data_IF_271457700558
#
_entry.id   IF_271457700558
#
_cell.length_a   1.000
_cell.length_b   1.000
_cell.length_c   1.000
_cell.angle_alpha   90.00
_cell.angle_beta   90.00
_cell.angle_gamma   90.00
#
_symmetry.space_group_name_H-M   'P 1'
#
loop_
_entity.id
_entity.type
_entity.pdbx_description
1 polymer ?
#
# COMPACT_ATOMS: atom_id res chain seq x y z
N UNK A 1 58.37 -34.19 3.09
CA UNK A 1 58.04 -35.71 3.58
C UNK A 1 56.69 -35.91 4.95
N UNK A 2 56.21 -36.98 3.90
CA UNK A 2 54.89 -37.44 4.59
C UNK A 2 53.97 -36.60 5.05
N UNK A 3 52.85 -36.98 4.39
CA UNK A 3 51.77 -36.97 4.28
C UNK A 3 50.98 -37.97 5.06
N UNK A 4 49.91 -38.00 6.40
CA UNK A 4 48.88 -38.96 6.44
C UNK A 4 47.70 -38.54 6.57
N UNK A 5 46.60 -39.17 6.64
CA UNK A 5 44.99 -38.71 6.57
C UNK A 5 44.53 -39.05 7.63
N UNK A 6 43.68 -37.95 8.21
CA UNK A 6 42.62 -38.20 8.91
C UNK A 6 41.39 -38.58 8.25
N UNK A 7 40.79 -40.05 8.06
CA UNK A 7 39.47 -40.53 7.50
C UNK A 7 39.88 -41.97 7.90
N UNK A 8 38.91 -41.96 9.01
CA UNK A 8 38.11 -43.23 9.52
C UNK A 8 37.68 -42.73 11.18
N UNK A 9 36.75 -42.34 11.19
CA UNK A 9 35.55 -42.86 12.31
C UNK A 9 34.60 -41.92 12.47
N UNK A 10 33.43 -42.19 11.21
CA UNK A 10 32.11 -42.18 11.27
C UNK A 10 31.16 -43.27 10.86
N UNK A 11 31.12 -44.72 11.29
CA UNK A 11 30.89 -45.98 11.06
C UNK A 11 30.81 -46.57 12.12
N UNK A 12 30.03 -46.74 12.99
CA UNK A 12 29.52 -47.48 13.71
C UNK A 12 28.62 -46.83 15.31
N UNK A 13 27.45 -46.62 14.75
CA UNK A 13 26.50 -46.32 15.57
C UNK A 13 25.41 -46.48 14.43
N UNK A 14 24.92 -47.61 13.54
CA UNK A 14 23.68 -47.89 13.77
C UNK A 14 23.45 -49.70 13.49
N UNK A 15 22.72 -50.37 14.26
CA UNK A 15 23.18 -51.86 14.48
C UNK A 15 22.74 -52.00 15.92
N UNK A 16 21.90 -51.75 16.44
CA UNK A 16 21.41 -52.69 17.72
C UNK A 16 20.21 -51.77 17.74
N UNK A 17 18.69 -51.78 17.45
CA UNK A 17 17.24 -52.14 17.98
C UNK A 17 16.28 -52.68 16.63
N UNK A 18 16.45 -54.04 16.54
CA UNK A 18 15.75 -55.38 15.73
C UNK A 18 15.82 -55.74 16.68
N UNK A 19 15.56 -56.83 17.09
CA UNK A 19 14.39 -57.90 18.05
C UNK A 19 14.27 -57.99 19.72
N UNK A 20 13.23 -57.42 19.66
CA UNK A 20 11.99 -58.35 20.60
C UNK A 20 10.72 -57.57 20.00
N UNK A 21 9.92 -58.41 19.76
CA UNK A 21 8.26 -58.17 19.39
C UNK A 21 7.88 -60.00 18.93
N UNK A 22 8.05 -60.72 19.50
CA UNK A 22 7.49 -62.04 19.34
C UNK A 22 6.44 -62.30 20.45
N UNK A 23 4.93 -62.67 20.17
CA UNK A 23 4.18 -63.26 21.19
C UNK A 23 3.49 -62.66 22.54
N UNK A 24 2.22 -61.49 21.75
CA UNK A 24 0.76 -61.72 22.46
C UNK A 24 0.18 -62.13 22.10
N UNK A 25 -0.28 -62.77 21.49
CA UNK A 25 -2.31 -63.10 20.99
C UNK A 25 -3.06 -62.77 22.38
N UNK A 26 -3.66 -61.53 21.95
CA UNK A 26 -4.75 -61.01 22.99
C UNK A 26 -5.79 -59.98 22.84
N UNK A 27 -6.53 -60.30 21.63
CA UNK A 27 -7.52 -59.28 20.92
C UNK A 27 -8.46 -58.35 22.01
N UNK A 28 -7.92 -57.28 21.66
CA UNK A 28 -8.46 -56.16 22.32
C UNK A 28 -8.97 -54.86 21.02
N UNK A 29 -9.88 -55.12 20.69
CA UNK A 29 -10.43 -54.05 19.66
C UNK A 29 -10.32 -52.81 20.45
N UNK A 30 -9.40 -51.94 20.37
CA UNK A 30 -9.47 -50.25 20.13
C UNK A 30 -9.88 -49.78 19.02
N UNK A 31 -10.91 -49.24 19.36
CA UNK A 31 -11.36 -48.24 17.84
C UNK A 31 -10.66 -47.29 18.07
N UNK A 32 -10.26 -46.82 16.88
CA UNK A 32 -9.29 -45.87 16.66
C UNK A 32 -10.19 -44.29 16.95
N UNK A 33 -9.58 -43.34 17.61
CA UNK A 33 -9.76 -41.76 17.77
C UNK A 33 -10.05 -41.46 16.50
N UNK A 34 -11.32 -41.08 15.62
CA UNK A 34 -10.97 -40.76 14.09
C UNK A 34 -10.44 -39.53 14.21
N UNK A 35 -9.64 -39.18 13.51
CA UNK A 35 -8.67 -38.15 13.35
C UNK A 35 -9.52 -36.83 13.50
N UNK A 36 -9.55 -35.75 14.16
CA UNK A 36 -10.01 -34.54 13.78
C UNK A 36 -10.37 -34.03 12.66
N UNK A 37 -11.64 -33.88 12.15
CA UNK A 37 -11.36 -33.29 10.29
C UNK A 37 -10.79 -32.02 10.52
N UNK A 38 -10.17 -31.92 10.06
CA UNK A 38 -9.15 -30.99 9.68
C UNK A 38 -10.14 -30.08 8.65
N UNK A 39 -11.28 -29.20 9.25
CA UNK A 39 -11.80 -28.37 8.88
C UNK A 39 -11.40 -27.12 7.96
N UNK A 40 -10.99 -27.57 6.59
CA UNK A 40 -10.46 -26.77 6.06
C UNK A 40 -11.47 -25.33 6.06
N UNK A 41 -10.26 -24.43 6.81
CA UNK A 41 -10.81 -23.31 6.47
C UNK A 41 -10.77 -22.64 5.36
N UNK A 42 -12.07 -22.31 4.52
CA UNK A 42 -12.27 -21.51 3.41
C UNK A 42 -11.02 -20.06 3.09
N UNK A 43 -10.70 -20.04 2.58
CA UNK A 43 -9.29 -18.94 2.39
C UNK A 43 -10.39 -17.69 2.60
N UNK A 44 -9.87 -16.73 3.65
CA UNK A 44 -10.21 -15.48 4.39
C UNK A 44 -10.27 -14.57 2.97
N UNK A 45 -11.38 -13.99 2.38
CA UNK A 45 -10.90 -12.96 1.18
C UNK A 45 -10.14 -12.10 1.51
N UNK A 46 -8.96 -12.02 0.92
CA UNK A 46 -7.83 -10.76 0.79
C UNK A 46 -8.56 -9.92 1.80
N UNK A 47 -8.12 -8.94 2.73
CA UNK A 47 -8.19 -7.75 3.22
C UNK A 47 -8.16 -6.57 2.51
N UNK A 48 -9.17 -6.36 2.08
CA UNK A 48 -9.13 -4.77 1.24
C UNK A 48 -8.49 -3.95 1.77
N UNK A 49 -7.47 -3.03 1.24
CA UNK A 49 -6.93 -1.87 2.03
C UNK A 49 -8.07 -1.25 2.26
N UNK A 50 -7.52 -0.39 3.24
CA UNK A 50 -8.42 0.51 3.97
C UNK A 50 -8.75 2.05 2.55
N UNK A 51 -9.69 2.35 2.74
CA UNK A 51 -9.78 3.76 1.72
C UNK A 51 -9.28 5.02 1.82
N UNK A 52 -8.62 5.19 1.21
CA UNK A 52 -7.97 6.80 1.80
C UNK A 52 -9.45 7.89 2.41
N UNK A 53 -10.53 7.63 2.36
CA UNK A 53 -11.41 8.28 3.03
C UNK A 53 -11.04 7.70 4.89
N UNK A 54 -11.16 6.77 4.71
CA UNK A 54 -11.19 5.32 6.06
C UNK A 54 -9.69 5.87 6.91
N UNK A 55 -8.46 6.20 6.22
CA UNK A 55 -7.26 6.70 6.69
C UNK A 55 -7.25 8.19 7.30
N UNK A 56 -8.47 9.18 6.54
CA UNK A 56 -8.50 10.48 6.98
C UNK A 56 -9.47 10.43 8.01
N UNK A 57 -10.35 10.03 8.11
CA UNK A 57 -11.25 9.43 9.29
C UNK A 57 -10.33 8.67 10.44
N UNK A 58 -9.73 7.81 10.16
CA UNK A 58 -8.98 7.74 11.24
C UNK A 58 -7.65 8.41 11.72
N UNK A 59 -6.92 9.44 11.08
CA UNK A 59 -6.48 10.09 11.38
C UNK A 59 -6.89 11.66 12.12
N UNK A 60 -8.64 11.72 12.26
CA UNK A 60 -9.59 12.58 12.75
C UNK A 60 -9.25 13.81 11.54
N UNK A 61 -8.78 14.00 10.58
CA UNK A 61 -8.76 14.61 9.21
C UNK A 61 -9.98 14.80 8.67
N UNK A 62 -10.97 13.70 8.76
CA UNK A 62 -11.81 14.01 7.66
C UNK A 62 -13.36 13.52 8.72
N UNK A 63 -14.78 13.40 8.39
CA UNK A 63 -15.92 12.26 8.92
C UNK A 63 -16.61 12.28 7.14
N UNK A 64 -17.47 11.42 7.82
CA UNK A 64 -18.18 11.07 6.68
C UNK A 64 -19.45 11.62 7.43
N UNK A 65 -20.49 12.63 6.71
CA UNK A 65 -21.61 13.03 7.07
C UNK A 65 -22.94 12.23 7.26
N UNK A 66 -23.97 12.86 7.50
CA UNK A 66 -25.30 12.24 7.20
C UNK A 66 -25.64 11.42 6.11
N UNK A 67 -25.31 12.30 4.54
CA UNK A 67 -25.03 12.32 3.44
C UNK A 67 -24.17 10.95 2.62
N UNK A 68 -23.79 10.77 3.46
CA UNK A 68 -22.07 9.83 3.06
C UNK A 68 -20.96 10.64 2.75
N UNK A 69 -20.68 12.00 2.27
CA UNK A 69 -20.00 12.80 1.80
C UNK A 69 -18.92 13.14 2.86
N UNK A 70 -17.19 12.98 2.53
CA UNK A 70 -16.19 12.94 3.16
C UNK A 70 -16.18 14.76 3.54
N UNK A 71 -15.85 15.23 4.65
CA UNK A 71 -16.27 16.61 5.26
C UNK A 71 -14.88 16.81 5.94
N UNK A 72 -14.01 17.51 5.37
CA UNK A 72 -12.46 17.49 5.84
C UNK A 72 -12.55 18.49 7.22
N UNK A 73 -11.91 17.95 8.32
CA UNK A 73 -11.83 19.05 9.13
C UNK A 73 -10.63 19.68 9.25
N UNK A 74 -10.55 20.81 8.58
CA UNK A 74 -9.85 21.54 8.19
C UNK A 74 -8.46 22.14 9.34
N UNK A 75 -9.31 22.78 10.45
CA UNK A 75 -8.94 22.89 11.30
C UNK A 75 -7.63 21.77 12.02
N UNK A 76 -8.17 20.72 12.41
CA UNK A 76 -7.68 19.47 12.32
C UNK A 76 -5.77 18.92 11.63
N UNK A 77 -6.14 19.31 10.04
CA UNK A 77 -5.40 18.96 9.03
C UNK A 77 -4.06 20.10 9.33
N UNK A 78 -4.58 21.64 9.68
CA UNK A 78 -3.85 22.47 9.63
C UNK A 78 -2.66 22.45 10.97
N UNK A 79 -3.39 21.92 12.21
CA UNK A 79 -3.01 21.83 13.33
C UNK A 79 -1.62 20.67 13.04
N UNK A 80 -2.46 20.01 12.14
CA UNK A 80 -1.27 18.53 11.78
C UNK A 80 0.10 19.37 11.04
N UNK A 81 -0.46 20.08 9.83
CA UNK A 81 0.60 20.75 8.92
C UNK A 81 1.60 21.91 9.68
N UNK A 82 1.04 22.28 11.01
CA UNK A 82 1.65 23.07 11.69
C UNK A 82 2.67 22.63 12.04
N UNK A 83 2.94 20.92 13.04
CA UNK A 83 3.84 20.00 13.21
C UNK A 83 4.13 19.38 12.49
N UNK A 84 4.49 19.77 11.04
CA UNK A 84 5.44 19.54 9.86
C UNK A 84 6.82 20.19 9.72
N UNK A 85 7.57 19.24 9.95
CA UNK A 85 8.83 20.69 10.07
C UNK A 85 9.08 21.02 8.39
N UNK A 86 10.07 22.43 8.12
CA UNK A 86 10.25 23.01 7.10
C UNK A 86 11.59 22.99 6.59
N UNK A 87 11.64 22.21 5.31
CA UNK A 87 12.29 22.08 4.41
C UNK A 87 13.48 22.82 4.45
N UNK A 88 14.34 23.10 5.44
CA UNK A 88 15.92 23.86 5.04
C UNK A 88 16.80 23.64 3.46
N UNK A 89 16.47 22.29 2.98
CA UNK A 89 17.43 21.72 1.87
C UNK A 89 16.52 20.83 1.33
N UNK A 90 16.68 20.96 0.35
CA UNK A 90 16.30 19.22 -0.57
C UNK A 90 17.23 18.52 -1.12
N UNK A 91 17.27 17.46 -1.10
CA UNK A 91 18.19 16.94 -1.69
C UNK A 91 18.46 16.23 -3.05
N UNK A 92 19.15 15.95 -3.82
CA UNK A 92 19.29 16.11 -4.73
C UNK A 92 20.07 14.44 -5.03
N UNK A 93 20.29 14.18 -6.28
CA UNK A 93 19.89 12.26 -6.68
C UNK A 93 19.13 11.64 -6.34
N UNK A 94 17.62 12.32 -6.80
CA UNK A 94 16.71 11.17 -6.77
C UNK A 94 16.69 9.94 -7.88
N UNK A 95 16.50 8.51 -7.34
CA UNK A 95 15.79 7.65 -8.46
C UNK A 95 15.64 6.66 -7.72
N UNK A 96 14.13 6.75 -9.23
CA UNK A 96 13.35 5.21 -8.99
C UNK A 96 13.90 4.10 -8.54
N UNK A 97 14.89 3.47 -9.42
CA UNK A 97 14.76 2.45 -8.50
C UNK A 97 15.54 2.28 -7.41
N UNK A 98 15.52 2.93 -6.39
CA UNK A 98 15.85 3.06 -5.02
C UNK A 98 14.73 2.62 -4.28
N UNK A 99 13.38 3.28 -4.99
CA UNK A 99 12.19 2.73 -3.79
C UNK A 99 11.89 1.20 -4.20
N UNK A 100 12.54 0.34 -4.38
CA UNK A 100 11.96 -1.00 -4.40
C UNK A 100 11.09 -1.99 -5.22
N UNK A 101 10.43 -2.90 -5.13
CA UNK A 101 9.62 -3.79 -5.98
C UNK A 101 8.75 -2.40 -6.26
N UNK A 102 8.11 -2.25 -7.80
CA UNK A 102 7.19 -2.06 -7.85
C UNK A 102 5.85 -2.56 -7.61
N UNK A 103 4.82 -2.05 -7.24
CA UNK A 103 3.72 -3.02 -6.73
C UNK A 103 3.92 -4.03 -6.01
N UNK A 104 4.70 -3.80 -5.07
CA UNK A 104 5.57 -4.92 -4.46
C UNK A 104 3.68 -5.17 -3.24
N UNK A 105 3.56 -6.42 -2.54
CA UNK A 105 2.99 -6.85 -2.16
C UNK A 105 3.34 -6.51 -0.57
N UNK A 106 2.75 -5.44 -0.20
CA UNK A 106 3.66 -5.06 1.43
C UNK A 106 2.28 -5.84 2.51
N UNK A 107 1.31 -5.54 2.02
CA UNK A 107 0.24 -6.11 3.31
C UNK A 107 0.26 -7.38 3.07
N UNK A 108 1.23 -8.80 2.67
CA UNK A 108 0.84 -10.11 2.14
C UNK A 108 -0.33 -10.71 2.21
N UNK A 109 -1.47 -10.02 1.24
CA UNK A 109 -2.97 -10.06 0.90
C UNK A 109 -2.65 -11.37 -0.22
N UNK A 110 -1.50 -11.53 -0.99
CA UNK A 110 -1.47 -12.14 -2.13
C UNK A 110 -1.49 -11.40 -3.84
N UNK A 111 -2.51 -10.14 -3.40
CA UNK A 111 -2.53 -9.68 -4.45
C UNK A 111 -1.21 -8.12 -4.53
N UNK A 112 -1.07 -7.72 -5.74
CA UNK A 112 0.25 -6.51 -5.90
C UNK A 112 -1.19 -5.78 -5.30
N UNK A 113 -0.04 -3.93 -4.84
CA UNK A 113 -0.79 -3.26 -4.64
C UNK A 113 -1.12 -2.51 -5.53
N UNK A 114 -1.04 -2.48 -6.79
CA UNK A 114 -1.72 -1.78 -7.57
C UNK A 114 -3.32 -2.23 -8.06
N UNK A 115 -2.97 -3.73 -8.31
CA UNK A 115 -4.17 -4.51 -8.13
C UNK A 115 -5.45 -3.97 -6.93
N UNK A 116 -4.63 -4.08 -5.66
CA UNK A 116 -5.39 -3.53 -4.45
C UNK A 116 -6.16 -2.19 -4.34
N UNK A 117 -5.43 -1.13 -4.97
CA UNK A 117 -5.63 0.20 -5.62
C UNK A 117 -7.02 0.31 -6.37
N UNK A 118 -6.33 -0.22 -7.05
CA UNK A 118 -7.81 -0.13 -8.07
C UNK A 118 -8.96 -1.32 -8.04
N UNK A 119 -8.69 -2.09 -7.19
CA UNK A 119 -10.20 -3.08 -5.84
C UNK A 119 -10.80 -1.96 -5.30
N UNK A 120 -9.99 -1.33 -4.57
CA UNK A 120 -10.20 -0.11 -3.66
C UNK A 120 -11.08 0.93 -4.01
N UNK A 121 -10.54 1.67 -5.02
CA UNK A 121 -11.00 2.71 -5.64
C UNK A 121 -12.00 3.01 -6.66
N UNK A 122 -12.12 1.75 -7.61
CA UNK A 122 -13.15 1.54 -8.55
C UNK A 122 -14.23 0.99 -7.94
N UNK A 123 -15.71 1.45 -8.59
CA UNK A 123 -16.96 0.72 -8.47
C UNK A 123 -17.07 -0.40 -9.30
N UNK A 124 -17.68 -1.52 -9.53
CA UNK A 124 -18.44 -2.33 -10.46
C UNK A 124 -17.38 -2.81 -11.29
N UNK A 125 -16.66 -3.29 -9.82
CA UNK A 125 -15.36 -4.21 -10.18
C UNK A 125 -15.51 -5.69 -11.31
N UNK A 126 -14.98 -6.10 -12.01
CA UNK A 126 -14.67 -7.57 -12.39
C UNK A 126 -13.52 -7.83 -11.67
N UNK A 127 -13.09 -9.20 -11.50
CA UNK A 127 -11.80 -10.08 -11.29
C UNK A 127 -11.55 -10.67 -12.56
N UNK A 128 -10.33 -11.06 -12.68
CA UNK A 128 -10.09 -12.30 -13.86
C UNK A 128 -10.33 -13.73 -12.91
N UNK A 129 -11.09 -14.35 -13.81
CA UNK A 129 -11.27 -15.81 -13.12
C UNK A 129 -9.87 -16.37 -12.51
N UNK A 130 -10.01 -17.04 -11.46
CA UNK A 130 -9.00 -17.97 -11.37
C UNK A 130 -7.66 -17.31 -10.57
N UNK A 131 -7.69 -16.07 -10.31
CA UNK A 131 -6.96 -15.04 -9.50
C UNK A 131 -6.84 -14.59 -7.99
N UNK A 132 -8.08 -15.18 -7.68
CA UNK A 132 -8.36 -15.13 -6.20
C UNK A 132 -9.39 -13.79 -5.81
N UNK A 133 -9.77 -13.33 -6.77
CA UNK A 133 -10.14 -11.57 -7.17
C UNK A 133 -8.84 -10.75 -6.96
N UNK A 134 -7.82 -11.05 -7.08
CA UNK A 134 -6.56 -10.37 -6.93
C UNK A 134 -6.37 -9.21 -8.26
N UNK A 135 -7.02 -9.71 -9.57
CA UNK A 135 -6.53 -9.23 -10.95
C UNK A 135 -7.73 -8.01 -11.21
N UNK A 136 -8.04 -7.23 -11.46
CA UNK A 136 -8.35 -5.85 -12.00
C UNK A 136 -8.75 -6.36 -12.97
N UNK A 137 -9.90 -6.76 -14.07
CA UNK A 137 -10.23 -6.31 -14.97
C UNK A 137 -11.14 -5.12 -15.55
N UNK A 138 -12.26 -4.93 -15.11
CA UNK A 138 -12.92 -3.38 -15.65
C UNK A 138 -13.48 -3.17 -13.91
N UNK A 139 -13.33 -1.75 -14.29
CA UNK A 139 -14.49 -1.44 -13.20
C UNK A 139 -14.64 0.43 -13.74
N UNK A 140 -15.18 1.02 -12.87
CA UNK A 140 -15.61 2.39 -13.12
C UNK A 140 -15.08 3.39 -11.94
N UNK A 141 -13.84 4.43 -12.72
CA UNK A 141 -13.45 5.73 -11.83
C UNK A 141 -14.34 6.53 -11.53
N UNK A 142 -14.67 6.70 -10.52
CA UNK A 142 -14.61 8.73 -9.73
C UNK A 142 -13.79 9.28 -10.03
N UNK A 143 -12.97 9.79 -10.87
CA UNK A 143 -11.63 10.51 -10.55
C UNK A 143 -11.28 11.40 -9.75
N UNK A 144 -11.03 11.63 -8.68
CA UNK A 144 -10.78 12.80 -8.02
C UNK A 144 -10.01 13.70 -8.24
N UNK A 145 -9.01 13.70 -9.43
CA UNK A 145 -8.11 14.57 -9.69
C UNK A 145 -9.20 15.70 -11.20
N UNK A 146 -10.25 15.05 -11.85
CA UNK A 146 -10.51 15.80 -12.61
C UNK A 146 -12.40 16.12 -12.57
N UNK A 147 -12.43 15.19 -11.36
CA UNK A 147 -14.05 15.03 -11.47
C UNK A 147 -15.02 14.19 -12.54
N UNK A 148 -14.30 13.31 -13.13
CA UNK A 148 -14.56 12.81 -14.60
C UNK A 148 -15.23 11.49 -14.06
N UNK A 149 -15.88 10.65 -14.26
CA UNK A 149 -16.35 9.43 -14.69
C UNK A 149 -14.90 8.55 -15.68
N UNK A 150 -14.97 7.32 -15.36
CA UNK A 150 -13.53 6.87 -16.56
C UNK A 150 -13.79 5.19 -16.35
N UNK A 151 -13.90 4.74 -17.46
CA UNK A 151 -14.35 3.52 -17.57
C UNK A 151 -13.26 2.60 -17.75
N UNK A 152 -12.92 2.02 -16.61
CA UNK A 152 -11.32 1.32 -16.66
C UNK A 152 -11.61 -0.20 -17.01
N UNK A 153 -10.50 -0.78 -18.54
CA UNK A 153 -10.51 -1.19 -18.80
C UNK A 153 -8.98 -2.12 -18.95
N UNK A 154 -8.55 -3.32 -18.05
CA UNK A 154 -7.22 -3.71 -18.63
C UNK A 154 -6.84 -4.41 -19.64
N UNK A 155 -5.64 -3.17 -19.87
CA UNK A 155 -5.14 -3.76 -21.50
C UNK A 155 -3.56 -2.57 -21.52
N UNK A 156 -3.23 -2.74 -23.14
CA UNK A 156 -1.59 -1.82 -23.10
C UNK A 156 -2.28 -0.93 -23.36
N UNK A 157 -3.33 -0.19 -23.73
CA UNK A 157 -3.47 1.34 -24.15
C UNK A 157 -4.35 1.88 -22.87
N UNK A 158 -5.77 1.10 -22.61
CA UNK A 158 -6.68 1.11 -22.29
C UNK A 158 -6.25 1.47 -20.64
N UNK A 159 -5.32 0.56 -19.75
CA UNK A 159 -4.90 1.40 -18.66
C UNK A 159 -3.89 2.11 -18.90
N UNK A 160 -3.58 3.11 -19.39
CA UNK A 160 -2.91 4.27 -19.39
C UNK A 160 -4.06 5.31 -19.19
N UNK A 161 -5.39 5.17 -19.07
CA UNK A 161 -6.69 5.83 -18.88
C UNK A 161 -6.61 6.04 -17.54
N UNK A 162 -6.81 5.30 -16.52
CA UNK A 162 -6.31 5.07 -15.25
C UNK A 162 -5.26 4.81 -14.34
N UNK A 163 -4.25 5.38 -14.18
CA UNK A 163 -2.89 5.32 -13.64
C UNK A 163 -2.93 5.34 -12.00
N UNK A 164 -2.16 4.63 -11.05
CA UNK A 164 -1.99 4.94 -9.79
C UNK A 164 -0.99 6.19 -9.76
N UNK A 165 -1.69 6.96 -9.35
CA UNK A 165 -0.36 8.13 -8.74
C UNK A 165 -0.13 7.66 -7.22
N UNK A 166 1.14 8.44 -6.52
CA UNK A 166 1.45 8.64 -5.46
C UNK A 166 1.11 10.15 -5.28
N UNK A 167 0.31 10.30 -4.49
CA UNK A 167 -0.49 11.91 -3.69
C UNK A 167 1.22 12.67 -3.31
N UNK A 168 1.97 12.04 -2.54
CA UNK A 168 2.99 12.40 -2.44
C UNK A 168 4.03 11.97 -3.67
N UNK A 169 4.47 12.46 -4.90
CA UNK A 169 5.48 11.75 -5.51
C UNK A 169 6.55 11.14 -5.01
N UNK A 170 7.05 10.32 -5.45
CA UNK A 170 8.17 9.25 -4.97
C UNK A 170 9.39 10.60 -5.04
N UNK A 171 9.77 11.26 -5.97
CA UNK A 171 10.76 12.31 -6.53
C UNK A 171 10.50 13.32 -5.25
N UNK A 172 9.33 14.00 -5.26
CA UNK A 172 9.27 14.85 -4.03
C UNK A 172 9.67 14.11 -2.75
N UNK A 173 8.83 13.30 -2.34
CA UNK A 173 9.22 12.07 -1.05
C UNK A 173 11.09 12.44 -0.72
N UNK A 174 11.52 11.83 -1.67
CA UNK A 174 12.93 11.93 -1.96
C UNK A 174 13.79 13.09 -1.47
N UNK A 175 13.36 14.41 -2.03
CA UNK A 175 14.01 15.59 -1.54
C UNK A 175 13.64 16.27 -0.14
N UNK A 176 12.27 15.79 0.17
CA UNK A 176 11.83 16.01 1.81
C UNK A 176 11.85 15.06 2.77
N UNK A 177 12.87 14.36 2.94
CA UNK A 177 13.59 13.41 4.15
C UNK A 177 13.65 12.08 3.61
N UNK A 178 12.96 11.45 2.24
CA UNK A 178 13.08 10.18 1.65
C UNK A 178 14.32 9.55 1.22
N UNK A 179 15.07 10.42 0.83
CA UNK A 179 16.66 9.97 0.85
C UNK A 179 18.00 9.71 1.59
N UNK A 180 17.17 9.62 3.26
CA UNK A 180 17.66 9.32 4.31
C UNK A 180 17.15 7.75 4.53
N UNK A 181 15.85 7.59 4.16
CA UNK A 181 15.58 6.41 4.57
C UNK A 181 16.02 4.79 4.21
N UNK A 182 15.77 4.04 4.65
CA UNK A 182 16.05 2.94 4.35
C UNK A 182 15.65 2.55 3.05
N UNK A 183 16.35 1.53 2.45
CA UNK A 183 15.40 0.49 1.15
C UNK A 183 14.35 0.02 1.49
N UNK A 184 13.94 -0.07 2.80
CA UNK A 184 12.40 -1.07 3.28
C UNK A 184 11.79 -0.07 3.58
N UNK A 185 12.19 1.12 4.27
CA UNK A 185 10.84 2.27 4.08
C UNK A 185 10.76 2.92 3.03
N UNK A 186 11.59 3.15 1.70
CA UNK A 186 11.33 3.68 0.28
C UNK A 186 10.27 2.48 -0.19
N UNK A 187 10.73 1.69 0.30
CA UNK A 187 9.39 0.17 -0.63
C UNK A 187 8.26 0.56 0.08
N UNK A 188 8.45 0.63 1.18
CA UNK A 188 7.13 0.95 1.80
C UNK A 188 6.31 1.93 1.46
N UNK A 189 7.30 3.29 1.51
CA UNK A 189 6.39 4.57 1.00
C UNK A 189 6.23 4.32 -0.41
N UNK A 190 6.39 3.33 -1.70
CA UNK A 190 6.36 3.90 -2.99
C UNK A 190 4.93 2.71 -3.08
N UNK A 191 4.69 1.98 -1.73
CA UNK A 191 3.23 1.04 -1.98
C UNK A 191 2.22 1.13 -0.73
N UNK A 192 2.54 2.34 0.01
CA UNK A 192 1.62 2.45 1.03
C UNK A 192 0.36 3.20 0.01
N UNK A 193 -0.95 2.09 0.50
CA UNK A 193 -1.95 2.37 -0.06
C UNK A 193 -2.68 3.86 0.21
N UNK A 194 -2.00 4.03 1.72
CA UNK A 194 -2.46 6.40 2.02
C UNK A 194 -1.69 6.76 1.04
N UNK A 195 -1.18 6.59 0.43
CA UNK A 195 -0.06 7.47 -0.75
C UNK A 195 -0.49 7.02 -1.86
N UNK A 196 -1.39 6.26 -2.09
CA UNK A 196 -1.73 5.46 -3.58
C UNK A 196 -3.09 5.90 -3.55
N UNK A 197 -3.11 6.21 -5.17
CA UNK A 197 -4.62 6.23 -5.81
C UNK A 197 -4.56 5.99 -6.86
N UNK A 198 -5.92 5.51 -7.43
CA UNK A 198 -6.33 5.80 -8.84
C UNK A 198 -7.11 6.66 -9.30
N UNK A 199 -6.16 7.73 -10.66
CA UNK A 199 -6.88 8.78 -11.20
C UNK A 199 -6.68 8.91 -12.55
N UNK A 200 -7.39 9.64 -13.31
CA UNK A 200 -7.06 10.25 -14.69
C UNK A 200 -5.58 10.06 -15.36
N UNK A 201 -4.89 9.28 -15.82
CA UNK A 201 -3.71 9.46 -16.72
C UNK A 201 -3.23 10.33 -17.01
N UNK A 202 -3.75 11.17 -17.69
CA UNK A 202 -3.28 12.52 -18.40
C UNK A 202 -3.23 13.33 -17.75
N UNK A 203 -3.62 13.75 -16.26
CA UNK A 203 -3.64 14.53 -15.11
C UNK A 203 -2.65 14.04 -14.59
N UNK A 204 -2.31 13.22 -13.89
CA UNK A 204 -1.56 12.59 -13.32
C UNK A 204 0.26 12.99 -13.98
N UNK A 205 -0.18 12.47 -15.44
CA UNK A 205 1.35 12.92 -16.05
C UNK A 205 1.89 14.34 -16.23
N UNK A 206 0.38 15.50 -16.13
CA UNK A 206 0.86 16.59 -15.64
C UNK A 206 1.36 16.89 -13.93
N UNK A 207 1.14 16.56 -13.33
CA UNK A 207 1.32 16.48 -11.78
C UNK A 207 2.68 16.32 -11.96
N UNK A 208 3.07 15.00 -12.51
CA UNK A 208 4.38 14.60 -12.51
C UNK A 208 5.12 14.18 -10.85
N UNK A 209 5.84 14.95 -10.51
CA UNK A 209 6.84 15.40 -9.38
C UNK A 209 6.30 16.30 -8.40
N UNK A 210 5.57 17.26 -8.93
CA UNK A 210 5.30 18.35 -8.27
C UNK A 210 4.33 18.30 -7.47
N UNK A 211 4.75 19.35 -6.10
CA UNK A 211 4.10 19.29 -4.60
C UNK A 211 2.89 20.14 -4.71
N UNK A 212 2.19 20.95 -3.56
CA UNK A 212 0.86 21.33 -3.61
C UNK A 212 0.89 22.81 -4.27
N UNK A 213 2.41 23.28 -4.11
CA UNK A 213 3.12 24.73 -4.70
C UNK A 213 2.57 24.76 -5.86
N UNK A 214 2.70 23.88 -6.72
CA UNK A 214 3.49 24.21 -8.20
C UNK A 214 1.67 23.27 -8.95
N UNK A 215 1.42 22.75 -8.39
CA UNK A 215 0.09 21.92 -8.85
C UNK A 215 -0.82 21.45 -7.62
N UNK A 216 -2.24 21.47 -8.27
CA UNK A 216 -3.41 21.13 -7.86
C UNK A 216 -4.34 20.27 -8.73
N UNK A 217 -4.98 19.45 -7.97
CA UNK A 217 -6.10 18.78 -8.82
C UNK A 217 -6.93 19.68 -9.55
N UNK A 218 -7.14 19.70 -10.61
CA UNK A 218 -8.17 20.36 -11.60
C UNK A 218 -9.83 20.79 -11.22
N UNK A 219 -10.05 19.55 -10.40
CA UNK A 219 -11.38 19.61 -9.85
C UNK A 219 -10.85 20.48 -8.43
N UNK A 220 -12.04 21.28 -8.26
CA UNK A 220 -11.66 22.40 -6.87
C UNK A 220 -12.47 21.50 -5.93
N UNK A 221 -13.88 21.14 -6.06
CA UNK A 221 -13.93 20.18 -5.37
C UNK A 221 -13.11 19.16 -4.20
N UNK A 222 -12.36 18.61 -4.85
CA UNK A 222 -11.29 17.85 -4.34
C UNK A 222 -9.87 18.21 -3.59
N UNK A 223 -10.03 19.22 -3.57
CA UNK A 223 -8.70 20.26 -3.23
C UNK A 223 -8.44 19.89 -1.33
N UNK A 224 -9.61 20.00 -0.74
CA UNK A 224 -9.65 19.93 0.62
C UNK A 224 -9.48 18.55 0.66
N UNK A 225 -9.83 17.34 0.26
CA UNK A 225 -9.62 15.62 0.65
C UNK A 225 -8.10 15.98 -0.06
N UNK A 226 -7.43 16.17 -1.22
CA UNK A 226 -5.95 16.39 -2.20
C UNK A 226 -5.48 16.33 -0.56
N UNK A 227 -5.39 18.04 0.21
CA UNK A 227 -4.99 18.66 0.51
C UNK A 227 -4.80 17.73 2.47
N UNK A 228 -5.79 17.39 2.86
CA UNK A 228 -5.54 16.51 3.46
C UNK A 228 -4.64 15.41 3.58
N UNK A 229 -4.98 14.44 2.51
CA UNK A 229 -4.42 13.22 2.10
C UNK A 229 -2.57 13.75 2.72
N UNK A 230 -2.27 14.76 1.40
CA UNK A 230 -1.20 15.46 1.30
C UNK A 230 -0.03 14.99 2.50
N UNK A 231 -0.90 15.86 3.47
CA UNK A 231 -0.46 15.95 5.05
C UNK A 231 -0.37 14.81 5.72
N UNK A 232 -1.52 14.09 5.72
CA UNK A 232 -1.70 12.60 6.28
C UNK A 232 0.00 12.11 5.67
N UNK A 233 -0.03 11.67 4.57
CA UNK A 233 1.45 11.46 3.92
C UNK A 233 2.70 12.14 4.78
N UNK A 234 2.84 13.38 5.04
CA UNK A 234 3.79 14.17 5.50
C UNK A 234 3.84 13.65 6.92
N UNK A 235 3.37 13.71 7.82
CA UNK A 235 2.66 12.53 9.05
C UNK A 235 3.64 11.07 9.10
N UNK A 236 2.84 10.65 8.29
CA UNK A 236 3.17 9.39 8.53
C UNK A 236 4.65 8.88 8.12
N UNK A 237 5.36 9.31 7.42
CA UNK A 237 6.67 9.36 6.92
C UNK A 237 7.91 10.55 7.36
N UNK A 238 7.70 11.02 8.37
CA UNK A 238 8.11 12.22 9.11
C UNK A 238 9.07 13.18 8.04
N UNK A 239 7.93 13.48 7.14
CA UNK A 239 8.60 14.32 5.59
C UNK A 239 8.50 15.94 5.89
N UNK A 240 9.38 16.98 5.87
CA UNK A 240 9.90 18.15 5.56
C UNK A 240 8.52 18.49 4.72
N UNK A 241 7.97 19.66 4.50
CA UNK A 241 7.74 20.62 3.48
C UNK A 241 8.30 21.72 3.76
N UNK A 242 8.44 22.57 2.52
CA UNK A 242 8.93 23.39 1.76
C UNK A 242 7.74 24.89 1.51
N UNK A 243 8.26 26.35 1.51
CA UNK A 243 7.51 27.29 2.35
C UNK A 243 6.04 27.30 0.85
N UNK A 244 6.39 27.21 -0.18
CA UNK A 244 5.71 27.14 -1.07
C UNK A 244 4.76 26.20 -1.03
N UNK A 245 4.75 24.68 -0.84
CA UNK A 245 4.03 23.89 -0.95
C UNK A 245 3.07 24.04 0.77
N UNK A 246 3.81 24.47 2.28
CA UNK A 246 2.83 25.49 3.39
C UNK A 246 1.88 25.55 2.55
N UNK A 247 2.48 27.18 2.04
CA UNK A 247 1.43 28.04 1.31
C UNK A 247 -0.11 27.29 0.83
N UNK A 248 0.14 27.09 -0.27
CA UNK A 248 -0.73 26.20 -0.92
C UNK A 248 -1.27 25.09 -0.34
N UNK A 249 -0.84 24.81 0.74
CA UNK A 249 -2.08 23.45 1.55
C UNK A 249 -2.59 24.41 2.77
N UNK A 250 -2.18 25.26 3.43
CA UNK A 250 -2.55 26.61 4.36
C UNK A 250 -3.87 26.94 3.71
N UNK A 251 -3.38 27.47 2.62
CA UNK A 251 -4.49 28.29 1.69
C UNK A 251 -6.10 27.21 0.87
N UNK A 252 -5.34 26.35 0.96
CA UNK A 252 -6.65 25.92 0.49
C UNK A 252 -7.32 24.88 2.12
N UNK A 253 -6.63 24.99 2.71
CA UNK A 253 -7.41 24.52 4.19
C UNK A 253 -8.09 25.24 4.52
N UNK A 254 -8.01 26.84 4.56
CA UNK A 254 -8.35 27.86 4.75
C UNK A 254 -9.84 27.91 4.36
N UNK A 255 -9.64 27.74 2.70
CA UNK A 255 -11.16 27.62 1.59
C UNK A 255 -11.97 26.39 2.37
N UNK A 256 -11.70 25.46 2.66
CA UNK A 256 -12.32 24.02 3.60
C UNK A 256 -13.46 24.47 4.40
N UNK A 257 -13.23 26.06 5.13
CA UNK A 257 -14.04 26.16 6.52
C UNK A 257 -15.60 26.60 6.22
N UNK A 258 -16.20 26.24 5.13
CA UNK A 258 -17.53 26.48 4.73
C UNK A 258 -18.73 25.98 5.16
#
# INVERSE_FOLDING_TARGET
>A
MKKTPLALLVALLAAVVVLVATQFDGGIVFGEPGSPAQTSLAPTPAAVSPSARASLEAAGFAVVDASGQLVVSAAAVEDALADVDTATQVATGYDRDRFGQRWADIDRNGCDTRNDVLARDLVDVAFKPGTRDCVVLTGVLHDLYTGSTIDFQRGERSSQLVQIDHVVPLAWGWRHGGNTWTEQQREQFANDPINLQAVDGATNSSKSDSGPGDWMPPAAASHCEYAARFVLVLMAYDLTVDDADRRALTGTLGSCRA
#
